data_IF_179640392611
#
_entry.id   IF_179640392611
#
_cell.length_a   1.000
_cell.length_b   1.000
_cell.length_c   1.000
_cell.angle_alpha   90.00
_cell.angle_beta   90.00
_cell.angle_gamma   90.00
#
_symmetry.space_group_name_H-M   'P 1'
#
loop_
_entity.id
_entity.type
_entity.pdbx_description
1 polymer ?
#
# COMPACT_ATOMS: atom_id res chain seq x y z
N UNK A 1 -2.35 -12.90 12.94
CA UNK A 1 -3.27 -13.26 11.79
C UNK A 1 -4.49 -13.43 11.80
N UNK A 2 -5.01 -12.89 10.79
CA UNK A 2 -6.52 -12.93 11.21
C UNK A 2 -7.03 -14.29 10.45
N UNK A 3 -7.96 -14.76 10.71
CA UNK A 3 -8.75 -16.42 10.27
C UNK A 3 -9.06 -15.56 8.46
N UNK A 4 -8.99 -17.21 8.22
CA UNK A 4 -8.95 -16.85 6.49
C UNK A 4 -10.41 -16.32 6.33
N UNK A 5 -11.43 -17.47 6.95
CA UNK A 5 -12.58 -16.92 6.98
C UNK A 5 -12.93 -15.53 6.63
N UNK A 6 -12.28 -14.64 7.38
CA UNK A 6 -12.54 -12.89 7.80
C UNK A 6 -11.68 -12.08 6.66
N UNK A 7 -10.25 -13.21 6.33
CA UNK A 7 -9.63 -12.47 5.47
C UNK A 7 -10.29 -12.37 3.92
N UNK A 8 -11.10 -13.57 3.31
CA UNK A 8 -12.04 -13.85 2.38
C UNK A 8 -13.19 -12.95 1.98
N UNK A 9 -13.94 -12.85 3.63
CA UNK A 9 -14.92 -12.05 3.44
C UNK A 9 -14.58 -10.60 3.22
N UNK A 10 -13.87 -10.21 3.19
CA UNK A 10 -13.04 -8.42 2.69
C UNK A 10 -12.31 -8.66 1.65
N UNK A 11 -12.56 -9.63 0.69
CA UNK A 11 -11.76 -9.79 -0.46
C UNK A 11 -11.89 -8.80 -1.81
N UNK A 12 -11.10 -8.21 -2.31
CA UNK A 12 -11.76 -7.53 -3.17
C UNK A 12 -12.04 -8.45 -4.42
N UNK A 13 -12.73 -7.65 -5.83
CA UNK A 13 -13.13 -8.00 -6.83
C UNK A 13 -13.35 -7.54 -7.44
N UNK A 14 -14.31 -7.72 -9.14
CA UNK A 14 -14.22 -7.06 -10.05
C UNK A 14 -14.84 -5.91 -10.17
N UNK A 15 -15.74 -5.70 -9.28
CA UNK A 15 -16.69 -4.50 -8.84
C UNK A 15 -16.20 -3.59 -7.90
N UNK A 16 -14.95 -3.70 -6.85
CA UNK A 16 -14.94 -3.31 -6.32
C UNK A 16 -12.85 -3.69 -5.63
N UNK A 17 -12.36 -3.04 -6.18
CA UNK A 17 -10.46 -3.17 -5.93
C UNK A 17 -10.21 -3.00 -4.80
N UNK A 18 -10.90 -2.35 -3.75
CA UNK A 18 -10.46 -2.35 -1.90
C UNK A 18 -10.72 -3.79 -1.67
N UNK A 19 -10.19 -3.50 -0.09
CA UNK A 19 -10.13 -5.01 0.65
C UNK A 19 -8.94 -5.73 0.42
N UNK A 20 -9.25 -6.79 1.12
CA UNK A 20 -8.06 -7.54 0.49
C UNK A 20 -7.86 -8.42 -0.25
N UNK A 21 -6.15 -8.63 -0.71
CA UNK A 21 -5.71 -9.77 -1.71
C UNK A 21 -4.63 -10.41 -1.59
N UNK A 22 -4.69 -11.76 -1.85
CA UNK A 22 -3.33 -12.73 -1.60
C UNK A 22 -2.96 -12.91 -3.07
N UNK A 23 -3.13 -12.83 -4.48
CA UNK A 23 -2.80 -13.16 -5.79
C UNK A 23 -2.63 -12.06 -6.47
N UNK A 24 -1.87 -11.16 -5.81
CA UNK A 24 -1.14 -10.24 -6.95
C UNK A 24 0.30 -10.82 -8.17
N UNK A 25 -0.24 -10.06 -8.95
CA UNK A 25 0.95 -10.62 -10.01
C UNK A 25 1.66 -9.78 -10.45
N UNK A 26 3.01 -9.72 -10.22
CA UNK A 26 4.29 -9.09 -11.04
C UNK A 26 4.65 -9.57 -12.18
N UNK A 27 4.89 -9.42 -13.12
CA UNK A 27 5.46 -10.08 -14.61
C UNK A 27 5.21 -11.23 -14.63
N UNK A 28 3.60 -11.58 -14.49
CA UNK A 28 2.90 -12.94 -14.32
C UNK A 28 3.46 -14.14 -13.54
N UNK A 29 3.94 -13.60 -12.28
CA UNK A 29 4.45 -14.25 -11.25
C UNK A 29 3.77 -13.79 -9.98
N UNK A 30 3.26 -14.80 -9.44
CA UNK A 30 2.37 -14.18 -8.21
C UNK A 30 3.60 -13.98 -7.46
N UNK A 31 3.49 -12.50 -6.97
CA UNK A 31 3.82 -12.25 -5.64
C UNK A 31 3.43 -12.87 -4.10
N UNK A 32 4.63 -12.83 -3.23
CA UNK A 32 4.77 -13.42 -2.00
C UNK A 32 4.23 -12.45 -0.90
N UNK A 33 2.80 -12.14 -1.26
CA UNK A 33 2.58 -11.02 -0.31
C UNK A 33 1.19 -11.24 0.06
N UNK A 34 0.62 -10.52 0.77
CA UNK A 34 -1.09 -10.60 0.92
C UNK A 34 -1.16 -8.80 1.20
N UNK A 35 -2.61 -8.47 0.62
CA UNK A 35 -2.65 -6.56 0.72
C UNK A 35 -4.02 -6.49 1.40
N UNK A 36 -3.71 -5.21 2.24
CA UNK A 36 -5.28 -4.58 2.41
C UNK A 36 -5.09 -3.16 1.63
N UNK A 37 -6.21 -2.99 1.25
CA UNK A 37 -6.29 -1.58 0.29
C UNK A 37 -7.56 -0.74 1.06
N UNK A 38 -6.99 0.25 0.99
CA UNK A 38 -8.22 1.40 1.28
C UNK A 38 -8.09 2.78 1.11
N UNK A 39 -9.12 3.61 1.23
CA UNK A 39 -9.21 4.59 0.78
C UNK A 39 -9.51 5.70 1.91
N UNK A 40 -9.63 6.98 1.85
CA UNK A 40 -9.69 7.82 2.88
C UNK A 40 -11.06 7.58 4.06
N UNK A 41 -10.88 6.96 5.03
CA UNK A 41 -12.05 6.74 6.10
C UNK A 41 -13.04 7.64 6.35
N UNK A 42 -12.67 9.01 6.60
CA UNK A 42 -13.58 10.10 6.60
C UNK A 42 -14.09 10.73 4.99
N UNK A 43 -14.04 10.22 4.22
CA UNK A 43 -14.79 10.46 2.82
C UNK A 43 -16.06 10.19 2.69
N UNK A 44 -17.03 11.21 2.56
CA UNK A 44 -17.94 10.54 2.42
C UNK A 44 -18.68 9.51 1.49
N UNK A 45 -19.00 8.44 1.89
CA UNK A 45 -19.35 7.03 1.15
C UNK A 45 -17.95 5.93 1.27
N UNK A 46 -17.02 6.34 1.99
CA UNK A 46 -16.16 5.76 1.80
C UNK A 46 -16.39 4.28 2.58
N UNK A 47 -17.30 4.05 3.32
CA UNK A 47 -17.71 3.00 3.84
C UNK A 47 -18.43 1.71 3.15
N UNK A 48 -18.94 2.25 1.58
CA UNK A 48 -19.46 1.63 0.08
C UNK A 48 -18.42 1.15 0.14
N UNK A 49 -17.23 1.38 -0.26
CA UNK A 49 -15.91 1.07 -1.19
C UNK A 49 -14.87 0.68 -0.05
N UNK A 50 -14.55 0.85 1.24
CA UNK A 50 -13.44 0.14 2.36
C UNK A 50 -14.63 -1.32 2.60
N UNK A 51 -13.48 -2.26 2.22
CA UNK A 51 -14.27 -3.63 3.01
C UNK A 51 -13.25 -4.04 4.47
N UNK A 52 -13.54 -3.38 5.32
CA UNK A 52 -13.31 -3.20 6.70
C UNK A 52 -13.95 -4.63 7.58
N UNK A 53 -12.71 -5.52 8.09
CA UNK A 53 -13.41 -6.60 8.67
C UNK A 53 -14.06 -6.10 10.35
N UNK A 54 -15.72 -7.18 10.00
CA UNK A 54 -16.45 -7.49 10.75
C UNK A 54 -15.50 -7.87 12.36
N UNK A 55 -15.96 -7.12 13.34
CA UNK A 55 -15.61 -7.06 14.84
C UNK A 55 -14.10 -6.44 15.18
N UNK A 56 -13.59 -5.92 14.49
CA UNK A 56 -12.02 -5.81 14.51
C UNK A 56 -12.30 -3.83 14.20
N UNK A 57 -12.92 -3.71 15.27
CA UNK A 57 -13.24 -1.66 15.38
C UNK A 57 -11.39 -0.90 15.60
N UNK A 58 -11.05 -1.63 16.38
CA UNK A 58 -9.54 -1.23 16.73
C UNK A 58 -8.76 -0.60 15.74
N UNK A 59 -8.68 -1.47 14.87
CA UNK A 59 -8.24 -1.81 13.81
C UNK A 59 -8.43 -0.37 12.44
N UNK A 60 -10.04 -0.20 12.40
CA UNK A 60 -10.26 0.15 11.48
C UNK A 60 -9.68 2.06 12.45
N UNK A 61 -10.05 1.84 13.62
CA UNK A 61 -9.26 3.19 13.88
C UNK A 61 -8.64 3.49 14.14
N UNK A 62 -6.98 2.55 14.18
CA UNK A 62 -6.06 2.76 14.11
C UNK A 62 -5.77 3.16 12.97
N UNK A 63 -6.13 2.24 11.69
CA UNK A 63 -5.85 2.65 10.10
C UNK A 63 -6.48 4.05 9.92
N UNK A 64 -7.68 4.58 10.19
CA UNK A 64 -7.94 5.70 10.55
C UNK A 64 -6.96 6.63 10.61
N UNK A 65 -6.71 6.62 12.17
CA UNK A 65 -5.35 7.44 12.75
C UNK A 65 -4.41 7.89 11.78
N UNK A 66 -3.93 6.39 10.91
CA UNK A 66 -2.89 6.34 10.03
C UNK A 66 -2.38 7.16 8.94
N UNK A 67 -3.95 6.96 8.35
CA UNK A 67 -4.17 7.59 7.11
C UNK A 67 -4.43 9.27 7.55
N UNK A 68 -4.70 9.81 8.59
CA UNK A 68 -4.87 11.39 9.20
C UNK A 68 -3.39 11.45 9.29
N UNK A 69 -2.72 11.17 9.88
CA UNK A 69 -1.12 11.64 10.12
C UNK A 69 -0.13 11.32 8.74
N UNK A 70 0.01 10.27 7.94
CA UNK A 70 0.29 10.16 6.57
C UNK A 70 -0.37 11.32 5.77
N UNK A 71 -1.31 11.87 5.58
CA UNK A 71 -2.07 12.65 4.38
C UNK A 71 -1.57 14.29 5.31
N UNK A 72 -1.74 14.46 6.43
CA UNK A 72 -0.72 15.53 6.77
C UNK A 72 1.06 15.85 6.60
N UNK A 73 1.47 14.40 6.87
CA UNK A 73 2.82 14.68 5.97
C UNK A 73 2.92 14.32 4.71
N UNK A 74 2.29 13.68 3.97
CA UNK A 74 2.15 14.38 2.19
C UNK A 74 2.35 15.48 1.70
N UNK A 75 1.02 15.99 2.64
CA UNK A 75 0.80 17.83 2.39
C UNK A 75 2.15 18.32 2.41
N UNK A 76 2.66 18.61 4.14
CA UNK A 76 3.77 18.93 4.07
C UNK A 76 5.17 18.55 2.65
N UNK A 77 5.16 17.29 2.82
CA UNK A 77 6.65 16.83 2.07
C UNK A 77 6.15 17.31 0.91
N UNK A 78 4.77 17.38 -0.01
CA UNK A 78 4.81 18.08 -1.24
C UNK A 78 5.46 19.52 -1.07
N UNK A 79 4.54 20.28 -0.13
CA UNK A 79 5.21 21.48 0.29
C UNK A 79 6.50 21.97 -0.21
N UNK A 80 7.27 21.06 0.51
CA UNK A 80 8.63 21.03 0.48
C UNK A 80 9.35 20.75 -0.91
N UNK A 81 8.21 19.76 -1.93
CA UNK A 81 9.56 19.39 -2.97
C UNK A 81 8.47 20.59 -4.15
N UNK A 82 7.53 20.81 -3.85
CA UNK A 82 7.03 22.23 -4.64
C UNK A 82 7.70 23.79 -4.56
N UNK A 83 8.20 24.05 -3.21
CA UNK A 83 9.35 25.04 -3.42
C UNK A 83 10.43 24.33 -3.61
N UNK A 84 10.98 23.67 -3.56
CA UNK A 84 11.90 23.27 -4.47
C UNK A 84 12.59 23.46 -5.77
N UNK A 85 11.39 22.91 -6.36
CA UNK A 85 11.02 23.16 -7.91
C UNK A 85 11.18 24.71 -7.86
N UNK A 86 10.43 25.28 -7.31
CA UNK A 86 10.38 27.15 -7.69
C UNK A 86 8.70 27.19 -8.24
N UNK A 87 8.08 26.17 -7.97
CA UNK A 87 6.55 25.90 -8.79
C UNK A 87 6.02 27.33 -8.07
N UNK A 88 5.03 28.44 -9.20
CA UNK A 88 4.58 29.43 -8.32
C UNK A 88 3.01 28.69 -7.72
N UNK A 89 2.38 29.89 -6.93
CA UNK A 89 1.19 29.41 -6.58
C UNK A 89 -0.09 28.79 -7.55
N UNK A 90 -0.05 29.33 -8.40
CA UNK A 90 -1.00 28.00 -9.57
C UNK A 90 -0.54 27.14 -10.05
N UNK A 91 0.40 26.70 -10.21
CA UNK A 91 1.16 25.29 -10.59
C UNK A 91 0.73 24.57 -9.29
N UNK A 92 1.38 24.79 -7.85
CA UNK A 92 0.71 24.33 -6.87
C UNK A 92 -0.71 23.82 -6.66
N UNK A 93 -1.55 24.52 -6.90
CA UNK A 93 -3.16 24.20 -7.06
C UNK A 93 -3.25 23.25 -8.32
N UNK A 94 -3.01 23.63 -9.28
CA UNK A 94 -3.18 22.17 -9.88
C UNK A 94 -2.46 20.98 -10.16
N UNK A 95 -1.13 20.57 -8.88
CA UNK A 95 -0.73 19.60 -8.61
C UNK A 95 -0.87 19.45 -7.17
N UNK A 96 -2.01 19.74 -6.92
CA UNK A 96 -2.23 19.75 -5.02
C UNK A 96 -2.74 18.51 -4.96
N UNK A 97 -2.49 18.19 -3.36
CA UNK A 97 -2.52 16.81 -2.56
C UNK A 97 -3.97 16.69 -2.56
N UNK A 98 -4.60 15.89 -3.15
CA UNK A 98 -6.00 15.86 -2.73
C UNK A 98 -6.53 13.82 -1.81
N UNK A 99 -6.69 14.41 -0.93
CA UNK A 99 -7.04 13.20 -0.30
C UNK A 99 -8.14 12.31 -0.76
N UNK A 100 -8.85 12.57 -1.83
CA UNK A 100 -9.97 12.01 -2.86
C UNK A 100 -9.08 10.81 -3.25
N UNK A 101 -7.93 11.36 -3.98
CA UNK A 101 -7.30 10.22 -4.62
C UNK A 101 -5.95 9.62 -4.29
N UNK A 102 -6.17 9.50 -2.75
CA UNK A 102 -4.80 9.08 -2.02
C UNK A 102 -5.53 7.99 -1.41
N UNK A 103 -5.02 6.45 -0.92
CA UNK A 103 -5.07 5.09 -0.92
C UNK A 103 -4.07 5.16 0.08
N UNK A 104 -4.03 4.29 0.69
CA UNK A 104 -3.44 3.04 1.62
C UNK A 104 -3.67 1.58 1.64
N UNK A 105 -2.33 0.76 1.54
CA UNK A 105 -1.98 -0.24 1.14
C UNK A 105 -1.03 -1.01 2.36
N UNK A 106 -1.56 -1.72 2.49
CA UNK A 106 -1.25 -2.78 3.58
C UNK A 106 -0.09 -4.02 3.16
N UNK A 107 1.34 -4.13 3.39
CA UNK A 107 1.76 -5.00 2.90
C UNK A 107 2.54 -5.77 3.69
N UNK A 108 1.70 -7.06 3.66
CA UNK A 108 2.37 -8.56 4.49
C UNK A 108 3.15 -9.69 3.91
N UNK A 109 4.10 -9.60 4.17
CA UNK A 109 5.16 -10.72 3.07
C UNK A 109 5.19 -11.89 4.24
N UNK A 110 4.56 -12.85 4.17
CA UNK A 110 4.97 -14.14 4.90
C UNK A 110 6.00 -15.17 4.82
N UNK A 111 6.11 -15.91 5.88
CA UNK A 111 6.82 -16.99 5.29
C UNK A 111 6.22 -17.77 4.48
N UNK A 112 6.60 -18.32 3.40
CA UNK A 112 5.67 -18.93 2.60
C UNK A 112 4.37 -18.48 1.67
N UNK A 113 3.65 -19.59 0.68
CA UNK A 113 2.74 -18.97 0.22
C UNK A 113 1.54 -18.42 1.11
N UNK A 114 1.54 -17.12 0.74
CA UNK A 114 -0.04 -16.32 1.20
C UNK A 114 -1.47 -17.51 1.12
N UNK A 115 -1.42 -18.06 0.06
CA UNK A 115 -2.91 -18.99 -0.34
C UNK A 115 -2.24 -20.36 0.59
N UNK A 116 -3.55 -20.43 1.07
CA UNK A 116 -3.73 -22.14 1.24
C UNK A 116 -3.97 -23.00 -0.04
N UNK A 117 -2.91 -24.29 0.69
CA UNK A 117 -2.50 -25.25 -0.86
C UNK A 117 -3.67 -25.53 -1.33
N UNK A 118 -4.80 -25.94 -0.47
CA UNK A 118 -6.25 -26.11 -1.21
C UNK A 118 -6.78 -25.14 -2.30
N UNK A 119 -6.51 -23.95 -1.90
CA UNK A 119 -7.01 -22.78 -2.99
C UNK A 119 -5.53 -22.42 -4.10
N UNK A 120 -4.37 -23.37 -4.61
CA UNK A 120 -3.30 -23.06 -5.01
C UNK A 120 -3.80 -23.60 -6.42
N UNK A 121 -4.98 -24.31 -6.58
CA UNK A 121 -4.92 -25.10 -7.65
C UNK A 121 -5.62 -23.70 -9.24
N UNK A 122 -4.83 -23.89 -10.47
CA UNK A 122 -4.54 -23.13 -11.16
C UNK A 122 -3.74 -22.10 -11.23
N UNK A 123 -3.54 -21.69 -10.12
CA UNK A 123 -2.79 -20.10 -10.03
C UNK A 123 -0.98 -20.64 -10.82
N UNK A 124 -0.74 -19.36 -10.70
CA UNK A 124 0.55 -19.12 -11.39
C UNK A 124 1.47 -19.05 -10.36
N UNK A 125 2.83 -20.00 -10.06
CA UNK A 125 3.75 -20.06 -9.77
C UNK A 125 4.01 -18.52 -8.84
N UNK A 126 4.67 -18.95 -7.58
CA UNK A 126 5.44 -17.59 -6.78
C UNK A 126 6.44 -17.08 -7.60
N UNK A 127 6.36 -15.60 -7.52
CA UNK A 127 7.84 -15.27 -7.98
C UNK A 127 9.56 -15.39 -7.05
N UNK A 128 10.44 -15.05 -7.63
CA UNK A 128 11.96 -15.40 -6.95
C UNK A 128 12.13 -14.28 -5.84
N UNK A 129 10.81 -13.05 -5.99
CA UNK A 129 11.46 -12.05 -4.87
C UNK A 129 9.61 -11.96 -4.09
N UNK A 130 9.71 -11.32 -3.01
CA UNK A 130 8.48 -11.50 -2.43
C UNK A 130 6.98 -9.96 -3.27
N UNK A 131 8.13 -9.44 -3.90
CA UNK A 131 7.63 -8.56 -4.36
C UNK A 131 8.51 -8.17 -5.86
N UNK A 132 8.00 -7.93 -7.04
CA UNK A 132 8.66 -7.78 -7.99
C UNK A 132 9.05 -6.25 -8.68
N UNK A 133 10.03 -6.19 -9.15
CA UNK A 133 10.10 -3.98 -9.29
C UNK A 133 9.29 -3.78 -9.95
N UNK A 134 9.29 -2.60 -9.50
CA UNK A 134 7.73 -2.01 -10.37
C UNK A 134 8.20 -0.30 -9.58
N UNK A 135 7.32 0.28 -10.94
CA UNK A 135 7.77 1.72 -10.11
C UNK A 135 5.70 2.18 -9.74
N UNK A 136 6.14 2.94 -8.14
CA UNK A 136 4.67 3.31 -7.83
C UNK A 136 4.03 4.26 -8.73
N UNK A 137 2.58 4.22 -8.71
CA UNK A 137 1.87 4.80 -9.49
C UNK A 137 1.89 6.48 -8.64
N UNK A 138 1.42 7.77 -8.83
CA UNK A 138 1.15 8.59 -8.77
C UNK A 138 2.15 9.62 -8.00
N UNK A 139 1.99 10.66 -7.26
CA UNK A 139 3.35 11.96 -7.09
C UNK A 139 3.92 11.77 -6.55
N UNK A 140 3.71 11.07 -5.02
CA UNK A 140 4.52 10.86 -3.90
C UNK A 140 3.83 9.43 -3.38
N UNK A 141 4.79 8.44 -2.77
CA UNK A 141 4.22 7.54 -2.18
C UNK A 141 5.34 7.93 -0.77
N UNK A 142 4.64 7.48 0.47
CA UNK A 142 5.36 7.35 1.39
C UNK A 142 5.21 6.11 2.04
N UNK A 143 6.49 5.43 2.39
CA UNK A 143 6.50 4.44 2.53
C UNK A 143 7.18 3.72 3.97
N UNK A 144 6.10 3.26 4.77
CA UNK A 144 6.68 2.83 6.12
C UNK A 144 6.78 1.74 6.24
N UNK A 145 7.95 1.31 6.68
CA UNK A 145 8.80 -0.11 6.80
C UNK A 145 8.62 -0.85 8.49
N UNK A 146 8.63 -1.80 8.66
CA UNK A 146 8.86 -2.39 9.90
C UNK A 146 10.45 -2.54 9.89
N UNK A 147 11.21 -3.39 10.87
CA UNK A 147 12.33 -3.71 11.39
C UNK A 147 12.75 -4.97 10.55
N UNK A 148 12.06 -5.80 9.97
CA UNK A 148 12.50 -6.71 8.87
C UNK A 148 13.71 -6.40 7.55
N UNK A 149 13.34 -5.99 7.13
CA UNK A 149 13.80 -5.40 5.83
C UNK A 149 13.87 -5.69 4.60
N UNK A 150 14.69 -5.76 3.77
CA UNK A 150 14.17 -6.11 2.41
C UNK A 150 13.83 -5.46 1.12
N UNK A 151 13.36 -3.93 1.84
CA UNK A 151 12.91 -3.22 0.49
C UNK A 151 14.46 -2.43 -0.04
N UNK A 152 14.46 -2.82 -1.47
CA UNK A 152 15.51 -2.22 -2.51
C UNK A 152 14.93 -1.07 -3.41
N UNK A 153 16.05 -0.12 -3.62
CA UNK A 153 15.43 0.86 -5.20
C UNK A 153 16.56 0.86 -5.89
N UNK A 154 16.21 1.22 -7.18
CA UNK A 154 17.11 1.20 -8.33
C UNK A 154 17.91 2.38 -8.69
N UNK A 155 18.96 2.24 -8.45
CA UNK A 155 19.58 3.94 -8.54
C UNK A 155 20.64 3.66 -10.27
N UNK A 156 20.61 4.72 -10.74
CA UNK A 156 20.70 5.00 -12.33
C UNK A 156 22.17 4.80 -12.05
N UNK A 157 23.60 5.39 -11.07
CA UNK A 157 24.45 5.07 -11.22
C UNK A 157 25.10 4.00 -9.98
N UNK A 158 24.42 3.65 -9.10
CA UNK A 158 24.84 2.67 -8.39
C UNK A 158 24.07 0.63 -8.63
N UNK A 159 22.95 1.11 -9.40
CA UNK A 159 22.44 -0.38 -9.37
C UNK A 159 21.40 -0.68 -8.46
N UNK A 160 21.23 -1.68 -7.73
CA UNK A 160 20.29 -2.07 -7.00
C UNK A 160 21.03 -1.78 -5.33
N UNK A 161 20.11 -0.78 -4.32
CA UNK A 161 20.58 -0.25 -3.44
C UNK A 161 19.41 -0.78 -2.20
N UNK A 162 19.92 -1.28 -1.50
CA UNK A 162 19.40 -2.00 -0.11
C UNK A 162 18.73 -0.57 0.81
N UNK A 163 17.64 -0.10 0.82
CA UNK A 163 16.72 0.52 2.22
C UNK A 163 16.52 0.16 3.05
N UNK A 164 17.60 0.15 4.13
CA UNK A 164 17.42 -0.72 5.88
C UNK A 164 16.57 0.14 6.29
N UNK A 165 15.51 -0.56 7.65
CA UNK A 165 14.91 0.39 7.91
C UNK A 165 15.42 1.03 9.34
N UNK A 166 15.22 2.21 9.30
CA UNK A 166 15.48 3.26 10.69
C UNK A 166 14.75 3.55 11.35
N UNK A 167 14.59 3.82 12.99
CA UNK A 167 13.59 4.04 13.64
C UNK A 167 13.44 5.01 13.57
N UNK A 168 11.80 5.86 13.22
CA UNK A 168 11.14 6.92 13.15
C UNK A 168 11.41 7.67 11.73
N UNK A 169 11.90 7.05 10.96
CA UNK A 169 12.05 7.37 9.47
C UNK A 169 10.86 6.82 8.59
N UNK A 170 10.20 7.41 7.18
CA UNK A 170 9.35 6.50 6.22
C UNK A 170 9.95 7.25 5.19
#
# INVERSE_FOLDING_TARGET
NSDRALKTSITRDATNPLGYFDRELTKRKRDNKEVFDFVDPSREGADEFNRWPDGLRDFRDAMTSLFDGLSMLTERTLGVIHGALGLGKDSREQVAFSRLSSSMRLNHYPVGDPVPENERTGLVGLGETALGYHTDPGVITLLLQDDVGGLQTESRDHGWIDVPPQPGTI
#
